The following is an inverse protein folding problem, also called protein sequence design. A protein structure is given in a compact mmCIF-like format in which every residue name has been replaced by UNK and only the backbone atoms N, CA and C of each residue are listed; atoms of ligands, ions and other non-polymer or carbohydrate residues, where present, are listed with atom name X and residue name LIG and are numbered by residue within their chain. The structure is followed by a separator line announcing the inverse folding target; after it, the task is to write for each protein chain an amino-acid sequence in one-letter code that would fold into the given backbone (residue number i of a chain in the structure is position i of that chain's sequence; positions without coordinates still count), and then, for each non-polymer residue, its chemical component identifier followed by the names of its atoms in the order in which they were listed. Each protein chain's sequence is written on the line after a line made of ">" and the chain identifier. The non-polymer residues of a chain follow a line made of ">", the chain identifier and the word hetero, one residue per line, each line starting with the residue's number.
data_IF_081249671113
#
_entry.id   IF_081249671113
#
_cell.length_a   1.000
_cell.length_b   1.000
_cell.length_c   1.000
_cell.angle_alpha   90.00
_cell.angle_beta   90.00
_cell.angle_gamma   90.00
#
_symmetry.space_group_name_H-M   'P 1'
#
loop_
_entity.id
_entity.type
_entity.pdbx_description
1 polymer ?
#
# COMPACT_ATOMS: atom_id res chain seq x y z
N UNK A 1 -12.75 32.44 -23.81
CA UNK A 1 -13.32 30.92 -22.90
C UNK A 1 -11.99 31.02 -22.28
N UNK A 2 -12.07 30.03 -20.83
CA UNK A 2 -10.25 30.00 -20.07
C UNK A 2 -10.20 28.32 -20.52
N UNK A 3 -8.82 28.09 -20.32
CA UNK A 3 -8.86 26.34 -20.64
C UNK A 3 -8.55 26.55 -19.42
N UNK A 4 -8.92 25.38 -18.80
CA UNK A 4 -8.04 24.86 -17.68
C UNK A 4 -7.62 23.35 -17.66
N UNK A 5 -6.47 23.19 -17.34
CA UNK A 5 -5.39 21.89 -16.85
C UNK A 5 -5.95 21.05 -15.78
N UNK A 6 -5.62 20.14 -15.78
CA UNK A 6 -5.66 19.26 -14.11
C UNK A 6 -4.54 18.11 -13.97
N UNK A 7 -4.96 17.84 -13.07
CA UNK A 7 -3.20 17.07 -12.55
C UNK A 7 -3.96 16.45 -11.73
N UNK A 8 -4.37 15.06 -12.28
CA UNK A 8 -4.30 13.37 -10.92
C UNK A 8 -3.22 13.05 -10.73
N UNK A 9 -3.01 13.08 -9.12
CA UNK A 9 -2.48 12.22 -8.54
C UNK A 9 -2.69 10.29 -8.23
N UNK A 10 -1.89 9.87 -8.73
CA UNK A 10 -1.99 8.69 -8.53
C UNK A 10 -2.65 8.14 -6.62
N UNK A 11 -2.45 7.10 -6.44
CA UNK A 11 -2.65 6.51 -4.99
C UNK A 11 -1.56 7.13 -4.06
N UNK A 12 -1.39 7.74 -3.29
CA UNK A 12 -0.87 8.74 -2.05
C UNK A 12 -0.21 6.98 -1.09
N UNK A 13 1.00 6.80 -1.85
CA UNK A 13 1.73 5.65 -1.14
C UNK A 13 1.96 5.32 0.40
N UNK A 14 2.03 5.04 1.89
CA UNK A 14 1.65 4.71 3.24
C UNK A 14 3.19 4.43 2.85
N UNK A 15 3.99 5.59 2.87
CA UNK A 15 5.41 5.60 3.26
C UNK A 15 6.00 6.84 4.12
N UNK A 16 6.45 6.21 4.93
CA UNK A 16 7.45 7.62 6.02
C UNK A 16 7.98 8.54 5.20
N UNK A 17 8.85 8.26 4.14
CA UNK A 17 9.49 8.87 3.27
C UNK A 17 9.29 9.01 1.76
N UNK A 18 7.81 8.63 1.37
CA UNK A 18 7.61 8.83 0.04
C UNK A 18 7.51 7.91 -0.80
N UNK A 19 8.29 7.13 -0.66
CA UNK A 19 8.97 5.95 -1.31
C UNK A 19 8.63 4.61 -0.83
N UNK A 20 8.00 4.02 -1.73
CA UNK A 20 7.06 2.53 -1.52
C UNK A 20 7.73 1.18 -1.91
N UNK A 21 8.35 0.69 -1.07
CA UNK A 21 9.14 -0.49 -2.08
C UNK A 21 8.02 -1.68 -1.64
N UNK A 22 6.93 -2.05 -0.89
CA UNK A 22 6.37 -3.16 -1.03
C UNK A 22 5.79 -3.94 -1.98
N UNK A 23 5.25 -3.03 -2.87
CA UNK A 23 4.64 -3.91 -4.59
C UNK A 23 5.94 -4.12 -5.20
N UNK A 24 6.66 -3.35 -4.98
CA UNK A 24 8.03 -3.80 -6.15
C UNK A 24 8.91 -5.45 -5.26
N UNK A 25 8.92 -5.70 -3.88
CA UNK A 25 9.13 -6.88 -3.51
C UNK A 25 7.98 -7.74 -3.33
N UNK A 26 6.78 -7.84 -3.13
CA UNK A 26 5.88 -8.79 -3.37
C UNK A 26 6.10 -9.33 -5.07
N UNK A 27 5.27 -8.30 -5.99
CA UNK A 27 4.75 -8.37 -7.25
C UNK A 27 5.79 -7.79 -8.18
N UNK A 28 7.41 -7.34 -7.52
CA UNK A 28 8.30 -6.26 -8.83
C UNK A 28 7.51 -5.71 -9.53
N UNK A 29 6.71 -4.91 -8.92
CA UNK A 29 6.13 -3.54 -9.94
C UNK A 29 5.88 -2.68 -8.75
N UNK A 30 6.96 -1.75 -9.46
CA UNK A 30 7.47 -0.36 -8.63
C UNK A 30 6.85 0.71 -8.76
N UNK A 31 6.08 0.57 -7.51
CA UNK A 31 5.51 2.18 -6.92
C UNK A 31 5.37 3.13 -7.15
N UNK A 32 6.97 3.63 -7.25
CA UNK A 32 8.16 4.76 -7.86
C UNK A 32 7.67 4.95 -9.27
N UNK A 33 7.17 4.17 -10.01
CA UNK A 33 7.64 4.10 -11.44
C UNK A 33 5.22 3.94 -11.65
N UNK A 34 4.43 4.57 -11.13
CA UNK A 34 3.60 4.30 -11.20
C UNK A 34 2.85 2.92 -11.15
N UNK A 35 3.70 2.17 -11.10
CA UNK A 35 3.20 0.35 -11.43
C UNK A 35 2.70 -0.36 -9.70
N UNK A 36 2.06 0.89 -8.99
CA UNK A 36 2.02 -0.09 -7.78
C UNK A 36 0.29 -0.83 -8.27
N UNK A 37 0.63 -2.11 -7.34
CA UNK A 37 -0.76 -3.19 -7.25
C UNK A 37 -1.48 -2.83 -6.03
N UNK A 38 -1.52 -1.82 -5.15
CA UNK A 38 -2.18 -1.45 -4.00
C UNK A 38 -2.26 -1.97 -2.83
N UNK A 39 -0.74 -3.40 -2.62
CA UNK A 39 -0.78 -4.19 -1.85
C UNK A 39 -0.84 -4.06 -0.80
N UNK A 40 -0.51 -3.26 0.03
CA UNK A 40 -1.14 -2.30 1.54
C UNK A 40 -2.51 -1.82 1.77
N UNK A 41 -3.70 -2.52 0.77
CA UNK A 41 -4.63 -2.28 0.67
C UNK A 41 -5.26 -3.45 0.36
N UNK A 42 -4.65 -4.60 0.82
CA UNK A 42 -5.38 -5.85 0.80
C UNK A 42 -5.17 -6.38 2.15
N UNK A 43 -6.57 -7.76 2.75
CA UNK A 43 -6.61 -8.27 3.90
C UNK A 43 -5.16 -8.84 3.97
N UNK A 44 -4.84 -8.94 4.85
CA UNK A 44 -3.42 -10.08 5.58
C UNK A 44 -3.96 -11.18 7.07
N UNK A 45 -3.41 -11.86 6.80
CA UNK A 45 -3.34 -12.86 8.28
C UNK A 45 -2.02 -12.66 8.66
N UNK A 46 -1.91 -11.91 9.92
CA UNK A 46 -0.16 -11.52 10.77
C UNK A 46 -0.53 -12.86 11.52
N UNK A 47 0.51 -13.61 11.41
CA UNK A 47 1.32 -14.84 12.50
C UNK A 47 1.98 -14.22 13.16
N UNK A 48 2.41 -14.34 14.52
CA UNK A 48 3.26 -14.96 15.11
C UNK A 48 4.73 -15.23 14.50
N UNK A 49 5.83 -15.13 14.49
CA UNK A 49 6.58 -16.72 13.90
C UNK A 49 7.13 -17.30 15.21
N UNK A 50 7.11 -17.14 16.52
CA UNK A 50 7.55 -18.02 17.33
C UNK A 50 6.63 -18.65 18.07
N UNK A 51 5.37 -18.29 18.10
CA UNK A 51 4.47 -18.72 19.16
C UNK A 51 3.30 -19.46 18.20
N UNK A 52 3.02 -18.93 16.48
CA UNK A 52 2.29 -19.95 15.98
C UNK A 52 0.89 -19.45 16.13
N UNK A 53 0.56 -18.34 16.93
CA UNK A 53 -0.25 -16.88 17.22
C UNK A 53 -1.08 -16.39 16.32
N UNK A 54 -2.49 -16.78 15.80
CA UNK A 54 -2.69 -15.49 15.13
C UNK A 54 -3.31 -14.15 15.53
N UNK A 55 -2.94 -12.97 14.91
CA UNK A 55 -3.69 -11.78 15.72
C UNK A 55 -4.92 -11.47 14.74
N UNK A 56 -5.72 -11.40 15.86
CA UNK A 56 -7.16 -10.55 15.12
C UNK A 56 -7.04 -9.30 15.07
N UNK A 57 -7.32 -9.02 13.96
CA UNK A 57 -7.10 -7.15 13.31
C UNK A 57 -8.75 -6.82 13.34
N UNK A 58 -8.71 -6.27 13.74
CA UNK A 58 -10.08 -5.12 14.22
C UNK A 58 -10.24 -4.03 12.78
N UNK A 59 -9.29 -4.14 11.92
CA UNK A 59 -9.22 -3.45 10.35
C UNK A 59 -8.97 -3.84 9.21
N UNK A 60 -9.61 -3.94 8.36
CA UNK A 60 -9.38 -4.77 6.57
C UNK A 60 -8.17 -4.73 6.25
N UNK A 61 -7.61 -3.42 6.61
CA UNK A 61 -6.25 -3.35 5.95
C UNK A 61 -5.25 -3.07 7.51
N UNK A 62 -3.86 -3.53 7.26
CA UNK A 62 -3.19 -3.79 8.53
C UNK A 62 -2.12 -2.47 7.81
N UNK A 63 -1.67 -2.14 6.86
CA UNK A 63 -0.47 -1.53 6.12
C UNK A 63 -1.36 -0.46 5.48
N UNK A 64 -2.73 0.10 5.95
CA UNK A 64 -3.47 1.15 5.33
C UNK A 64 -3.99 1.94 6.64
N UNK A 65 -3.58 2.88 7.02
CA UNK A 65 -4.90 3.49 7.34
C UNK A 65 -6.40 3.83 7.26
N UNK A 66 -7.06 4.05 7.83
CA UNK A 66 -8.85 4.47 7.27
C UNK A 66 -8.55 5.80 6.92
#
# INVERSE_FOLDING_TARGET
>A
LIRIEMFAHGALCMAVSGKCYLSLHEKNLSANRGACNQICRRGYIVKDKDSEIELEIDNEYIMSPK
#
